data_IF_867863446948
#
_entry.id   IF_867863446948
#
_cell.length_a   1.000
_cell.length_b   1.000
_cell.length_c   1.000
_cell.angle_alpha   90.00
_cell.angle_beta   90.00
_cell.angle_gamma   90.00
#
_symmetry.space_group_name_H-M   'P 1'
#
loop_
_entity.id
_entity.type
_entity.pdbx_description
1 polymer ?
#
# COMPACT_ATOMS: atom_id res chain seq x y z
N UNK A 1 6.44 8.29 48.21
CA UNK A 1 6.99 8.92 47.26
C UNK A 1 7.34 7.83 46.24
N UNK A 2 6.86 7.79 45.49
CA UNK A 2 6.35 6.69 44.33
C UNK A 2 8.07 6.51 43.11
N UNK A 3 8.79 5.62 42.84
CA UNK A 3 9.76 5.37 41.95
C UNK A 3 8.49 4.90 40.37
N UNK A 4 8.70 5.40 39.59
CA UNK A 4 7.96 4.98 38.47
C UNK A 4 9.42 4.35 37.66
N UNK A 5 8.61 3.37 37.18
CA UNK A 5 10.22 2.22 36.16
C UNK A 5 9.57 2.63 34.61
N UNK A 6 9.83 3.28 33.68
CA UNK A 6 9.56 3.35 32.07
C UNK A 6 10.72 2.13 31.54
N UNK A 7 9.95 1.72 31.11
CA UNK A 7 10.39 0.49 29.95
C UNK A 7 10.32 1.11 28.48
N UNK A 8 11.34 0.20 27.71
CA UNK A 8 11.35 1.20 26.38
C UNK A 8 10.15 0.65 25.53
N UNK A 9 9.31 1.44 24.83
CA UNK A 9 8.43 1.31 23.99
C UNK A 9 8.94 0.71 22.90
N UNK A 10 8.06 -0.31 22.16
CA UNK A 10 8.46 -1.24 21.02
C UNK A 10 7.47 -0.08 19.94
N UNK A 11 7.94 0.57 19.27
CA UNK A 11 7.14 0.96 18.24
C UNK A 11 7.50 0.20 16.40
N UNK A 12 6.09 -0.48 16.32
CA UNK A 12 6.13 -1.89 15.32
C UNK A 12 5.88 -0.22 14.18
N UNK A 13 6.37 -0.17 13.41
CA UNK A 13 6.34 0.35 12.15
C UNK A 13 5.44 0.09 11.16
N UNK A 14 3.84 0.22 11.58
CA UNK A 14 3.25 0.12 9.82
C UNK A 14 3.78 1.95 9.24
N UNK A 15 4.11 2.10 8.67
CA UNK A 15 3.60 2.87 7.21
C UNK A 15 2.38 3.52 7.16
N UNK A 16 1.66 4.03 7.87
CA UNK A 16 0.56 5.02 7.12
C UNK A 16 0.46 6.09 6.78
N UNK A 17 0.70 6.37 5.39
CA UNK A 17 0.98 8.11 5.50
C UNK A 17 0.10 9.36 5.75
N UNK A 18 0.91 10.09 6.33
CA UNK A 18 0.07 11.22 6.96
C UNK A 18 -0.75 12.32 6.17
N UNK A 19 -2.22 11.89 6.78
CA UNK A 19 -2.97 12.96 6.27
C UNK A 19 -2.46 13.75 6.54
N UNK A 20 -2.51 15.48 5.99
CA UNK A 20 -2.80 16.28 6.28
C UNK A 20 -3.94 17.07 6.66
N UNK A 21 -4.63 16.56 8.30
CA UNK A 21 -5.39 17.22 8.91
C UNK A 21 -5.63 17.70 8.65
N UNK A 22 -6.91 19.00 8.36
CA UNK A 22 -7.82 19.82 8.52
C UNK A 22 -8.71 19.64 9.51
N UNK A 23 -8.44 20.77 10.56
CA UNK A 23 -9.08 20.50 11.88
C UNK A 23 -10.51 21.31 11.70
N UNK A 24 -11.00 20.46 11.98
CA UNK A 24 -12.48 20.70 12.49
C UNK A 24 -13.06 20.29 13.62
N UNK A 25 -13.19 20.95 14.60
CA UNK A 25 -14.02 20.83 16.09
C UNK A 25 -14.98 20.44 16.56
N UNK A 26 -15.01 19.19 16.87
CA UNK A 26 -16.31 18.87 17.42
C UNK A 26 -16.60 18.22 18.55
N UNK A 27 -17.63 18.89 19.75
CA UNK A 27 -17.20 19.20 20.75
C UNK A 27 -18.51 18.12 21.43
N UNK A 28 -17.96 16.76 22.05
CA UNK A 28 -18.85 15.63 22.52
C UNK A 28 -19.68 16.17 24.20
N UNK A 29 -20.77 15.97 24.51
CA UNK A 29 -21.18 15.75 26.01
C UNK A 29 -22.49 15.27 25.70
N UNK A 30 -21.97 14.26 27.00
CA UNK A 30 -23.64 13.40 27.52
C UNK A 30 -24.08 12.00 26.85
N UNK A 31 -23.53 10.86 27.30
CA UNK A 31 -24.09 10.16 28.35
C UNK A 31 -25.56 10.09 28.18
N UNK A 32 -25.97 8.30 28.21
CA UNK A 32 -25.88 7.73 29.52
C UNK A 32 -26.25 6.26 28.94
N UNK A 33 -26.40 5.03 29.85
CA UNK A 33 -26.48 3.41 29.96
C UNK A 33 -28.05 3.64 30.16
N UNK A 34 -28.32 2.17 29.70
CA UNK A 34 -29.89 1.50 30.47
C UNK A 34 -29.53 0.12 29.88
N UNK A 35 -29.43 -0.58 30.90
CA UNK A 35 -29.42 -2.85 30.48
C UNK A 35 -30.88 -2.97 30.93
N UNK A 36 -30.99 -3.95 30.13
CA UNK A 36 -32.82 -5.16 30.46
C UNK A 36 -32.31 -6.31 29.83
N UNK A 37 -32.42 -7.13 31.63
CA UNK A 37 -32.23 -8.75 31.42
C UNK A 37 -33.63 -9.00 30.86
N UNK A 38 -33.76 -9.88 29.90
CA UNK A 38 -34.77 -11.27 30.23
C UNK A 38 -34.47 -12.31 30.34
N UNK A 39 -35.05 -13.35 30.62
CA UNK A 39 -35.02 -14.23 31.45
C UNK A 39 -35.56 -15.41 30.07
N UNK A 40 -35.27 -16.38 29.76
CA UNK A 40 -35.81 -17.42 29.16
C UNK A 40 -35.63 -19.08 29.74
N UNK A 41 -37.12 -19.35 29.62
CA UNK A 41 -37.52 -20.78 30.05
C UNK A 41 -37.67 -21.47 28.64
N UNK A 42 -36.76 -22.77 29.03
CA UNK A 42 -36.55 -23.75 27.62
C UNK A 42 -37.39 -25.26 28.10
N UNK A 43 -38.03 -25.74 27.61
CA UNK A 43 -39.37 -26.86 27.98
C UNK A 43 -37.91 -28.03 27.29
N UNK A 44 -38.14 -29.01 28.62
CA UNK A 44 -37.50 -30.47 28.37
C UNK A 44 -38.54 -31.12 27.39
N UNK A 45 -38.14 -32.17 26.28
CA UNK A 45 -38.55 -33.19 26.01
C UNK A 45 -37.55 -33.71 25.26
N UNK A 46 -37.27 -35.32 26.09
CA UNK A 46 -36.62 -36.32 25.31
C UNK A 46 -37.30 -36.76 24.34
N UNK A 47 -35.89 -36.80 23.77
CA UNK A 47 -36.19 -38.20 22.41
C UNK A 47 -35.25 -38.46 21.29
N UNK A 48 -34.58 -39.72 21.65
CA UNK A 48 -33.59 -40.75 20.88
C UNK A 48 -32.42 -40.50 20.19
N UNK A 49 -31.16 -40.78 20.86
CA UNK A 49 -29.46 -40.55 20.73
C UNK A 49 -29.25 -41.71 19.29
N UNK A 50 -29.27 -41.16 17.88
CA UNK A 50 -28.70 -41.68 17.29
C UNK A 50 -27.44 -41.27 17.19
N UNK A 51 -26.16 -42.18 17.78
CA UNK A 51 -24.91 -41.71 17.75
C UNK A 51 -24.17 -41.60 16.64
N UNK A 52 -24.24 -39.77 15.98
CA UNK A 52 -23.32 -39.39 14.89
C UNK A 52 -22.20 -39.24 15.84
N UNK A 53 -21.07 -39.19 15.02
CA UNK A 53 -20.09 -38.63 15.12
C UNK A 53 -19.97 -37.28 15.34
N UNK A 54 -18.96 -36.61 16.53
CA UNK A 54 -19.56 -35.37 16.86
C UNK A 54 -18.15 -34.88 15.84
N UNK A 55 -19.01 -33.57 15.24
CA UNK A 55 -18.17 -32.64 13.84
C UNK A 55 -16.59 -33.07 15.01
N UNK A 56 -15.90 -33.22 14.35
CA UNK A 56 -14.15 -33.28 14.36
C UNK A 56 -14.07 -31.01 14.46
N UNK A 57 -13.68 -31.09 15.66
CA UNK A 57 -13.29 -29.31 15.80
C UNK A 57 -11.88 -29.43 14.25
N UNK A 58 -11.89 -28.60 14.12
CA UNK A 58 -11.11 -28.09 13.16
C UNK A 58 -9.52 -28.09 13.97
N UNK A 59 -8.47 -29.14 13.52
CA UNK A 59 -7.37 -28.94 14.41
C UNK A 59 -6.79 -27.95 14.47
N UNK A 60 -6.53 -27.57 15.72
CA UNK A 60 -5.71 -25.72 16.02
C UNK A 60 -4.66 -25.56 15.16
N UNK A 61 -4.19 -24.20 14.90
CA UNK A 61 -2.89 -24.21 14.17
C UNK A 61 -1.84 -24.56 15.30
N UNK A 62 -1.00 -25.28 14.49
CA UNK A 62 0.12 -26.00 15.46
C UNK A 62 0.69 -24.91 16.32
N UNK A 63 0.87 -25.53 17.52
CA UNK A 63 1.60 -24.45 18.29
C UNK A 63 2.92 -23.96 17.26
N UNK A 64 2.92 -22.56 17.37
CA UNK A 64 3.98 -21.44 17.15
C UNK A 64 5.32 -22.64 17.94
N UNK A 65 6.08 -23.35 16.76
CA UNK A 65 7.59 -23.99 17.31
C UNK A 65 8.44 -23.04 17.05
N UNK A 66 9.07 -22.41 17.75
CA UNK A 66 10.25 -21.34 17.93
C UNK A 66 10.28 -20.52 18.72
N UNK A 67 11.17 -19.89 19.41
CA UNK A 67 11.14 -18.48 20.01
C UNK A 67 11.84 -17.97 18.69
N UNK A 68 11.18 -17.05 17.83
CA UNK A 68 11.73 -15.89 17.00
C UNK A 68 13.00 -15.37 17.85
N UNK A 69 14.15 -14.96 17.69
CA UNK A 69 14.78 -13.99 18.65
C UNK A 69 15.64 -13.02 17.35
N UNK A 70 15.20 -11.88 17.36
CA UNK A 70 15.58 -10.76 16.72
C UNK A 70 16.30 -10.19 17.74
N UNK A 71 18.08 -9.85 16.76
CA UNK A 71 19.12 -9.19 17.02
C UNK A 71 19.23 -7.96 16.20
N UNK A 72 19.19 -6.22 16.96
CA UNK A 72 19.69 -5.57 15.96
C UNK A 72 20.91 -5.58 15.89
N UNK A 73 21.25 -5.82 14.50
CA UNK A 73 22.94 -5.90 14.03
C UNK A 73 23.45 -4.63 13.91
N UNK A 74 22.50 -3.72 12.74
CA UNK A 74 23.18 -2.46 12.30
C UNK A 74 22.03 -1.25 12.24
N UNK A 75 22.54 -0.04 11.74
CA UNK A 75 21.14 0.96 12.02
C UNK A 75 22.06 2.14 10.42
N UNK A 76 21.21 2.56 9.93
CA UNK A 76 21.67 3.61 9.37
C UNK A 76 20.27 5.12 9.61
N UNK A 77 20.84 5.98 9.55
CA UNK A 77 19.95 7.35 9.68
C UNK A 77 20.01 7.88 8.19
N UNK A 78 18.93 7.79 7.60
CA UNK A 78 18.89 8.45 6.26
C UNK A 78 18.07 9.67 6.68
N UNK A 79 17.93 10.46 5.84
CA UNK A 79 17.15 11.74 5.55
C UNK A 79 15.61 12.04 4.82
N UNK A 80 15.36 11.14 6.12
CA UNK A 80 13.84 10.39 5.86
C UNK A 80 13.47 8.55 5.15
N UNK A 81 12.75 8.58 5.49
CA UNK A 81 12.22 6.97 4.69
C UNK A 81 11.33 6.73 4.96
N UNK A 82 10.23 6.40 3.73
CA UNK A 82 9.13 6.24 3.20
C UNK A 82 9.13 5.40 2.67
N UNK A 83 9.56 4.56 1.13
CA UNK A 83 9.58 3.26 0.80
C UNK A 83 11.10 2.51 0.73
N UNK A 84 11.70 1.13 0.88
CA UNK A 84 12.34 0.80 0.67
C UNK A 84 12.23 -0.21 0.18
N UNK A 85 13.17 -0.09 -1.26
CA UNK A 85 13.89 -1.53 -1.98
C UNK A 85 15.32 -2.51 -1.86
N UNK A 86 15.13 -3.94 -1.82
CA UNK A 86 16.65 -4.57 -1.30
C UNK A 86 17.09 -5.18 -2.83
N UNK A 87 18.11 -4.87 -3.05
CA UNK A 87 18.55 -5.75 -4.57
C UNK A 87 19.78 -6.40 -3.99
N UNK A 88 19.46 -7.79 -4.06
CA UNK A 88 20.53 -8.67 -3.22
C UNK A 88 22.01 -9.02 -4.24
N UNK A 89 21.66 -8.64 -5.66
CA UNK A 89 22.98 -8.59 -6.56
C UNK A 89 24.35 -7.23 -6.33
N UNK A 90 23.77 -6.14 -5.94
CA UNK A 90 24.75 -5.01 -5.48
C UNK A 90 24.85 -5.07 -3.77
N UNK A 91 23.63 -5.57 -2.93
CA UNK A 91 23.71 -5.22 -1.67
C UNK A 91 23.37 -4.11 -1.04
N UNK A 92 22.53 -3.48 -1.89
CA UNK A 92 22.02 -2.24 -1.58
C UNK A 92 20.87 -2.05 -1.41
N UNK A 93 19.85 -1.11 -0.28
CA UNK A 93 18.60 -0.72 0.42
C UNK A 93 18.47 0.45 -0.80
N UNK A 94 17.58 0.57 -1.61
CA UNK A 94 16.97 2.17 -2.11
C UNK A 94 15.93 2.73 -1.26
N UNK A 95 15.54 4.20 -0.71
CA UNK A 95 14.93 4.46 0.00
C UNK A 95 14.19 5.91 -0.28
N UNK A 96 13.32 5.71 -0.64
CA UNK A 96 12.64 6.70 -1.00
C UNK A 96 12.39 8.08 -0.14
N UNK A 97 12.71 9.20 -0.38
CA UNK A 97 12.46 10.65 1.21
C UNK A 97 12.20 11.65 0.49
N UNK A 98 11.10 12.63 1.05
CA UNK A 98 11.46 14.27 1.07
C UNK A 98 12.02 14.63 1.62
N UNK A 99 13.16 15.62 1.91
CA UNK A 99 13.42 16.44 2.49
C UNK A 99 13.24 17.73 2.38
N UNK A 100 12.86 18.34 4.01
CA UNK A 100 12.51 20.25 4.14
C UNK A 100 13.55 21.14 3.33
N UNK A 101 12.73 21.52 2.24
CA UNK A 101 13.87 22.22 1.63
C UNK A 101 13.59 24.06 2.70
N UNK A 102 14.70 24.62 2.00
CA UNK A 102 14.67 25.54 2.46
C UNK A 102 13.76 26.54 1.73
N UNK A 103 12.89 26.51 1.17
CA UNK A 103 12.32 26.94 -0.05
C UNK A 103 11.13 26.26 0.06
N UNK A 104 9.61 26.70 0.25
CA UNK A 104 7.77 25.83 0.49
C UNK A 104 8.18 24.25 0.04
N UNK A 105 8.80 24.32 -1.23
CA UNK A 105 8.25 22.60 -1.64
C UNK A 105 9.77 21.79 -0.98
N UNK A 106 9.31 20.64 -0.39
CA UNK A 106 10.12 19.48 -0.12
C UNK A 106 10.78 18.67 -1.53
N UNK A 107 12.10 18.42 -1.08
CA UNK A 107 12.78 17.72 -2.17
C UNK A 107 12.51 16.20 -2.13
N UNK A 108 12.64 15.73 -3.30
CA UNK A 108 12.19 14.31 -3.37
C UNK A 108 13.84 13.72 -3.99
N UNK A 109 14.05 12.94 -2.92
CA UNK A 109 15.13 11.88 -2.80
C UNK A 109 15.18 10.37 -2.90
N UNK A 110 16.41 10.19 -4.05
CA UNK A 110 16.45 8.40 -3.47
C UNK A 110 17.82 8.40 -2.76
N UNK A 111 17.50 7.93 -1.87
CA UNK A 111 18.81 7.54 -0.80
C UNK A 111 19.44 5.67 -1.41
N UNK A 112 20.57 5.66 -1.72
CA UNK A 112 21.72 4.27 -1.95
C UNK A 112 22.29 3.90 -0.92
N UNK A 113 22.20 2.87 -0.34
CA UNK A 113 22.55 2.45 0.85
C UNK A 113 23.28 1.03 0.64
N UNK A 114 24.60 1.24 1.02
CA UNK A 114 25.10 -0.13 1.02
C UNK A 114 25.16 -0.99 1.68
N UNK A 115 24.44 -2.41 2.07
CA UNK A 115 24.01 -3.18 3.40
C UNK A 115 25.21 -4.73 3.24
N UNK A 116 26.05 -3.97 2.37
CA UNK A 116 27.11 -5.57 2.19
C UNK A 116 27.26 -6.03 3.63
N UNK A 117 27.79 -4.77 4.20
CA UNK A 117 28.32 -5.08 5.92
C UNK A 117 27.32 -4.83 6.70
N UNK A 118 26.21 -5.45 6.90
CA UNK A 118 25.00 -5.01 7.91
C UNK A 118 24.84 -4.61 8.99
N UNK A 119 26.00 -4.88 9.48
CA UNK A 119 26.37 -4.02 11.11
C UNK A 119 27.34 -2.44 10.83
N UNK A 120 27.64 -2.22 9.41
CA UNK A 120 28.14 -0.39 9.16
C UNK A 120 27.69 -0.20 7.78
N UNK A 121 26.29 -0.12 7.61
CA UNK A 121 25.72 0.27 6.44
C UNK A 121 26.50 1.59 6.06
N UNK A 122 26.06 2.24 4.98
CA UNK A 122 26.97 3.33 4.43
C UNK A 122 26.19 3.56 3.30
N UNK A 123 25.88 4.85 3.27
CA UNK A 123 25.19 5.76 1.91
C UNK A 123 26.78 5.89 0.95
N UNK A 124 25.71 5.49 -0.34
CA UNK A 124 26.73 5.16 -1.56
C UNK A 124 26.25 6.92 -2.23
N UNK A 125 24.83 7.19 -2.25
CA UNK A 125 24.60 8.10 -3.19
C UNK A 125 23.17 8.80 -2.52
N UNK A 126 23.33 9.66 -2.91
CA UNK A 126 21.65 10.04 -3.19
C UNK A 126 21.57 11.12 -4.06
N UNK A 127 20.45 10.70 -5.00
CA UNK A 127 20.28 11.59 -6.43
C UNK A 127 18.89 12.24 -5.76
N UNK A 128 18.93 13.70 -6.26
CA UNK A 128 17.77 14.52 -6.11
C UNK A 128 17.12 14.57 -7.17
N UNK A 129 15.80 13.97 -6.98
CA UNK A 129 14.90 13.63 -8.22
C UNK A 129 13.96 15.36 -8.83
N UNK A 130 13.79 16.16 -7.44
CA UNK A 130 12.81 17.18 -7.79
C UNK A 130 14.33 18.04 -8.58
N UNK A 131 15.57 18.10 -8.70
CA UNK A 131 16.64 18.77 -9.16
C UNK A 131 16.31 18.29 -11.00
N UNK A 132 16.65 16.96 -10.77
CA UNK A 132 16.92 16.54 -12.12
C UNK A 132 15.88 15.83 -12.87
N UNK A 133 14.24 15.89 -12.35
CA UNK A 133 13.33 15.08 -13.25
C UNK A 133 12.24 16.48 -12.76
N UNK A 134 12.47 17.26 -12.15
CA UNK A 134 11.08 18.01 -11.37
C UNK A 134 9.85 17.14 -11.07
N UNK A 135 10.16 15.74 -10.29
CA UNK A 135 9.96 15.17 -9.94
C UNK A 135 9.95 14.42 -8.40
N UNK A 136 8.90 14.10 -7.62
CA UNK A 136 8.81 13.79 -6.46
C UNK A 136 8.42 12.02 -6.24
N UNK A 137 9.20 11.49 -5.08
CA UNK A 137 9.18 9.59 -5.85
C UNK A 137 8.41 9.62 -4.06
N UNK A 138 7.08 8.28 -4.84
CA UNK A 138 6.52 8.03 -3.79
C UNK A 138 6.79 6.25 -3.53
N UNK A 139 7.36 5.80 -4.41
CA UNK A 139 7.50 4.35 -4.41
C UNK A 139 8.80 3.88 -4.83
N UNK A 140 9.77 2.83 -4.97
CA UNK A 140 11.02 2.28 -5.21
C UNK A 140 10.45 0.76 -5.46
N UNK A 141 10.25 -0.18 -6.51
CA UNK A 141 10.95 -1.26 -6.29
C UNK A 141 12.34 -1.65 -7.13
N UNK A 142 12.98 -2.64 -7.15
CA UNK A 142 14.13 -3.32 -7.85
C UNK A 142 13.90 -4.45 -8.23
N UNK A 143 14.44 -5.06 -9.48
CA UNK A 143 14.68 -6.30 -10.61
C UNK A 143 16.01 -6.31 -10.99
N UNK A 144 16.63 -7.22 -10.42
CA UNK A 144 18.04 -7.96 -11.27
C UNK A 144 18.90 -6.47 -11.34
N UNK A 145 19.40 -5.80 -10.36
CA UNK A 145 20.13 -4.42 -10.44
C UNK A 145 19.47 -3.53 -11.03
N UNK A 146 17.83 -3.38 -11.64
CA UNK A 146 17.30 -2.61 -12.71
C UNK A 146 16.23 -1.44 -11.56
N UNK A 147 16.37 -0.61 -11.40
CA UNK A 147 15.75 0.14 -9.89
C UNK A 147 14.64 0.95 -10.92
N UNK A 148 13.30 1.38 -10.37
CA UNK A 148 12.23 1.25 -11.03
C UNK A 148 11.76 2.56 -9.85
N UNK A 149 11.50 3.64 -9.77
CA UNK A 149 11.15 4.89 -9.02
C UNK A 149 9.58 5.14 -9.68
N UNK A 150 8.62 5.09 -9.22
CA UNK A 150 7.14 5.90 -9.22
C UNK A 150 7.81 7.77 -8.62
N UNK A 151 7.55 8.41 -9.52
CA UNK A 151 7.75 9.78 -9.55
C UNK A 151 6.29 10.72 -10.12
N UNK A 152 5.72 11.22 -8.53
CA UNK A 152 4.76 11.98 -9.34
C UNK A 152 5.29 13.90 -9.89
N UNK A 153 5.01 14.37 -10.49
CA UNK A 153 4.97 15.79 -10.86
C UNK A 153 5.33 16.59 -9.67
N UNK A 154 6.84 17.43 -9.12
CA UNK A 154 6.50 18.25 -7.85
C UNK A 154 5.80 19.31 -8.24
N UNK A 155 5.56 19.93 -9.17
CA UNK A 155 4.99 21.49 -8.90
C UNK A 155 3.43 20.81 -9.26
N UNK A 156 2.79 19.56 -9.75
CA UNK A 156 1.45 19.66 -10.13
C UNK A 156 1.15 18.13 -10.09
N UNK A 157 0.79 17.23 -8.41
CA UNK A 157 0.33 16.17 -8.53
C UNK A 157 -0.78 15.69 -9.47
N UNK A 158 -1.68 15.99 -9.93
CA UNK A 158 -2.96 16.07 -10.81
C UNK A 158 -2.42 16.21 -12.17
N UNK A 159 -1.29 16.41 -12.85
CA UNK A 159 0.00 16.16 -13.65
C UNK A 159 -0.33 14.85 -13.99
N UNK A 160 0.40 13.97 -15.34
CA UNK A 160 0.67 12.89 -15.25
C UNK A 160 2.24 12.69 -15.10
N UNK A 161 2.40 11.75 -13.74
CA UNK A 161 4.09 11.45 -13.28
C UNK A 161 4.75 10.57 -13.96
N UNK A 162 5.90 9.62 -14.05
CA UNK A 162 6.94 8.69 -14.47
C UNK A 162 7.16 7.81 -13.63
N UNK A 163 7.34 6.44 -14.49
CA UNK A 163 8.44 6.14 -13.95
C UNK A 163 9.69 6.52 -14.10
N UNK A 164 10.99 6.79 -13.12
CA UNK A 164 12.03 6.61 -13.42
C UNK A 164 12.85 5.26 -13.20
N UNK A 165 13.95 5.09 -14.31
CA UNK A 165 14.59 3.86 -14.15
C UNK A 165 15.93 4.06 -13.98
N UNK A 166 16.53 3.42 -13.19
CA UNK A 166 17.96 3.87 -12.45
C UNK A 166 19.03 2.51 -12.78
N UNK A 167 19.98 2.52 -12.32
CA UNK A 167 21.13 1.29 -12.24
C UNK A 167 21.02 1.27 -10.68
N UNK A 168 21.89 0.69 -10.69
CA UNK A 168 22.22 0.58 -8.65
C UNK A 168 22.88 1.59 -7.96
N UNK A 169 23.37 2.14 -8.65
CA UNK A 169 24.38 3.61 -8.82
C UNK A 169 23.54 5.10 -8.56
N UNK A 170 22.77 4.32 -8.99
CA UNK A 170 21.36 5.97 -9.30
C UNK A 170 21.81 7.10 -10.07
N UNK A 171 22.58 6.12 -11.62
CA UNK A 171 22.39 6.87 -12.92
C UNK A 171 20.69 6.70 -13.59
N UNK A 172 20.42 7.61 -13.74
CA UNK A 172 19.32 7.55 -14.60
C UNK A 172 19.21 6.99 -15.91
N UNK A 173 18.20 5.75 -16.42
CA UNK A 173 18.47 5.11 -17.48
C UNK A 173 17.86 5.70 -18.18
N UNK A 174 16.42 5.29 -18.48
CA UNK A 174 14.92 6.10 -18.78
C UNK A 174 13.72 6.11 -17.78
N UNK A 175 13.11 7.21 -18.61
CA UNK A 175 11.89 7.41 -17.99
C UNK A 175 10.76 7.06 -19.04
N UNK A 176 9.70 6.90 -18.30
CA UNK A 176 8.09 6.48 -19.28
C UNK A 176 7.00 6.88 -17.87
N UNK A 177 5.97 7.35 -19.27
CA UNK A 177 4.83 8.37 -18.22
C UNK A 177 3.67 6.98 -17.95
N UNK A 178 3.46 7.71 -16.97
CA UNK A 178 2.42 6.95 -16.15
C UNK A 178 1.18 8.12 -15.76
N UNK A 179 0.08 7.40 -15.19
CA UNK A 179 -0.88 8.78 -14.93
C UNK A 179 -0.49 9.56 -13.41
N UNK A 180 -1.46 10.51 -13.43
CA UNK A 180 -1.34 11.16 -11.81
C UNK A 180 -1.14 10.73 -10.82
N UNK A 181 -0.24 10.64 -9.62
CA UNK A 181 0.09 10.30 -8.99
C UNK A 181 0.71 9.24 -8.62
N UNK A 182 1.49 8.66 -9.42
CA UNK A 182 1.76 7.26 -9.17
C UNK A 182 2.67 6.98 -7.63
N UNK A 183 1.75 6.09 -6.71
CA UNK A 183 1.97 6.05 -5.42
C UNK A 183 2.73 4.82 -5.92
N UNK A 184 2.20 3.77 -5.98
CA UNK A 184 3.44 2.35 -5.67
C UNK A 184 3.66 1.84 -7.13
N UNK A 185 4.99 1.17 -6.68
CA UNK A 185 5.57 0.29 -7.73
C UNK A 185 5.92 -0.74 -7.50
N UNK A 186 5.68 -2.19 -8.76
CA UNK A 186 6.27 -3.26 -8.21
C UNK A 186 6.97 -4.04 -9.68
N UNK A 187 7.18 -4.77 -9.95
CA UNK A 187 7.68 -5.40 -10.75
C UNK A 187 6.62 -6.81 -10.78
N UNK A 188 6.44 -7.61 -12.05
CA UNK A 188 6.17 -9.06 -12.08
C UNK A 188 7.20 -9.79 -11.81
N UNK A 189 6.97 -10.89 -11.59
CA UNK A 189 7.59 -12.22 -10.24
C UNK A 189 9.09 -12.55 -11.39
N UNK A 190 9.00 -12.36 -13.20
CA UNK A 190 9.75 -12.38 -13.90
C UNK A 190 10.60 -10.91 -14.46
N UNK A 191 9.96 -10.80 -13.73
CA UNK A 191 10.74 -8.60 -14.25
C UNK A 191 10.58 -8.47 -15.45
N UNK A 192 9.54 -9.26 -16.33
CA UNK A 192 9.19 -9.02 -17.45
C UNK A 192 8.42 -7.34 -17.56
N UNK A 193 7.71 -6.93 -16.77
CA UNK A 193 6.91 -5.42 -16.82
C UNK A 193 7.02 -5.26 -15.14
N UNK A 194 6.73 -4.00 -15.30
CA UNK A 194 6.36 -2.80 -14.18
C UNK A 194 5.15 -2.21 -14.20
N UNK A 195 4.71 -2.28 -12.84
CA UNK A 195 3.40 -1.50 -12.99
C UNK A 195 3.05 -0.73 -11.94
N UNK A 196 2.19 0.75 -12.16
CA UNK A 196 2.04 1.37 -11.19
C UNK A 196 0.75 1.41 -10.55
N UNK A 197 0.47 2.00 -9.67
CA UNK A 197 -0.65 2.21 -8.73
C UNK A 197 -0.72 3.81 -9.14
N UNK A 198 -1.33 4.65 -9.95
CA UNK A 198 -1.96 5.80 -10.36
C UNK A 198 -3.27 6.57 -9.42
N UNK A 199 -2.88 6.87 -8.20
CA UNK A 199 -4.43 7.66 -7.82
C UNK A 199 -5.03 8.20 -8.41
N UNK A 200 -4.64 9.17 -8.59
CA UNK A 200 -5.13 10.39 -9.00
C UNK A 200 -6.08 11.02 -8.01
N UNK A 201 -5.40 11.00 -7.06
CA UNK A 201 -5.68 12.11 -6.10
C UNK A 201 -6.41 13.69 -6.43
N UNK A 202 -7.58 14.04 -5.83
CA UNK A 202 -8.54 15.19 -6.57
C UNK A 202 -7.85 16.69 -5.66
N UNK A 203 -7.44 17.31 -6.64
CA UNK A 203 -6.85 18.74 -6.53
C UNK A 203 -7.76 19.94 -6.42
N UNK A 204 -7.33 20.77 -5.84
CA UNK A 204 -9.21 21.92 -5.85
C UNK A 204 -9.54 22.23 -7.04
N UNK A 205 -8.83 21.94 -8.41
CA UNK A 205 -9.45 22.32 -8.98
C UNK A 205 -9.95 20.67 -9.92
N UNK A 206 -9.20 20.34 -9.94
CA UNK A 206 -8.83 19.02 -11.16
C UNK A 206 -8.94 17.55 -10.32
N UNK A 207 -9.50 16.72 -11.05
CA UNK A 207 -10.09 15.31 -10.01
C UNK A 207 -9.41 14.25 -11.42
N UNK A 208 -8.57 14.23 -11.46
CA UNK A 208 -7.83 13.08 -12.16
C UNK A 208 -8.35 11.52 -12.32
N UNK A 209 -8.51 11.02 -13.20
CA UNK A 209 -8.91 9.23 -13.31
C UNK A 209 -8.01 8.61 -12.96
N UNK A 210 -7.92 7.93 -11.46
CA UNK A 210 -7.64 6.85 -11.06
C UNK A 210 -7.12 5.99 -12.64
N UNK A 211 -5.75 5.06 -12.35
CA UNK A 211 -5.56 4.18 -13.41
C UNK A 211 -4.31 2.97 -12.84
N UNK A 212 -4.00 2.34 -13.70
CA UNK A 212 -2.64 1.22 -13.24
C UNK A 212 -2.06 1.44 -14.86
N UNK A 213 -0.48 1.62 -14.35
CA UNK A 213 0.23 1.77 -15.91
C UNK A 213 1.24 0.28 -15.79
N UNK A 214 0.92 -0.12 -17.08
CA UNK A 214 2.03 -1.48 -17.38
C UNK A 214 2.81 -0.84 -18.40
N UNK A 215 3.97 -0.91 -17.76
CA UNK A 215 5.82 -0.86 -18.57
C UNK A 215 6.00 -2.34 -18.97
N UNK A 216 6.23 -2.70 -20.11
CA UNK A 216 6.47 -3.84 -20.58
C UNK A 216 7.66 -4.16 -20.77
N UNK A 217 8.69 -4.29 -20.32
CA UNK A 217 10.17 -4.49 -20.61
C UNK A 217 10.67 -5.35 -21.20
N UNK A 218 9.60 -6.43 -22.18
CA UNK A 218 10.40 -7.80 -23.14
C UNK A 218 11.16 -7.00 -23.96
N UNK A 219 11.25 -5.65 -24.28
CA UNK A 219 11.88 -5.33 -25.28
C UNK A 219 13.33 -4.58 -25.11
N UNK A 220 13.74 -4.67 -24.10
CA UNK A 220 14.65 -4.39 -22.88
C UNK A 220 14.27 -2.69 -22.40
N UNK A 221 14.98 -2.17 -21.71
CA UNK A 221 14.21 -0.55 -20.30
C UNK A 221 14.45 0.17 -21.45
N UNK A 222 14.97 -0.09 -22.86
CA UNK A 222 15.13 1.48 -23.70
C UNK A 222 14.51 1.21 -24.68
N UNK A 223 13.77 0.06 -24.33
CA UNK A 223 12.61 -0.35 -26.01
C UNK A 223 10.99 -0.58 -25.01
N UNK A 224 11.03 -0.43 -23.67
CA UNK A 224 10.06 -0.84 -23.07
C UNK A 224 8.46 0.38 -24.18
N UNK A 225 7.03 -0.49 -23.63
CA UNK A 225 5.78 0.04 -24.29
C UNK A 225 5.24 0.18 -22.88
N UNK A 226 4.57 1.07 -23.03
CA UNK A 226 3.28 1.77 -21.62
C UNK A 226 2.38 1.34 -22.42
N UNK A 227 1.18 0.75 -21.05
CA UNK A 227 0.02 0.55 -21.21
C UNK A 227 -0.80 0.92 -20.54
N UNK A 228 -2.23 1.25 -20.14
CA UNK A 228 -2.92 2.08 -19.07
C UNK A 228 -4.24 1.09 -19.01
N UNK A 229 -4.65 0.07 -17.82
CA UNK A 229 -5.24 -0.43 -17.35
C UNK A 229 -6.48 0.96 -16.37
N UNK A 230 -7.38 1.50 -17.27
CA UNK A 230 -8.33 2.48 -16.94
C UNK A 230 -9.67 1.75 -16.21
N UNK A 231 -10.22 2.79 -15.56
CA UNK A 231 -12.11 2.31 -14.86
C UNK A 231 -12.89 2.83 -15.70
N UNK A 232 -12.50 3.69 -17.02
CA UNK A 232 -13.73 4.43 -17.65
C UNK A 232 -15.20 3.28 -18.10
N UNK A 233 -14.52 1.67 -17.74
CA UNK A 233 -15.87 0.45 -18.44
C UNK A 233 -16.51 0.29 -17.20
N UNK A 234 -16.27 1.04 -15.98
CA UNK A 234 -16.97 0.90 -14.70
C UNK A 234 -18.15 2.16 -14.72
N UNK A 235 -17.89 2.98 -15.21
CA UNK A 235 -18.51 4.30 -15.29
C UNK A 235 -19.90 4.30 -15.92
N UNK A 236 -21.10 5.08 -14.89
CA UNK A 236 -22.52 4.43 -14.89
C UNK A 236 -23.08 3.51 -14.56
N UNK A 237 -22.00 2.74 -14.02
CA UNK A 237 -22.19 1.41 -12.57
C UNK A 237 -22.07 1.91 -11.26
N UNK A 238 -21.76 2.75 -11.01
CA UNK A 238 -21.77 3.57 -9.61
C UNK A 238 -22.94 2.79 -8.75
N UNK A 239 -24.12 2.75 -8.95
CA UNK A 239 -25.23 2.57 -8.62
C UNK A 239 -24.98 1.02 -8.28
N UNK A 240 -24.62 0.03 -9.08
CA UNK A 240 -24.20 -1.08 -8.76
C UNK A 240 -23.13 -1.36 -8.26
N UNK A 241 -21.67 -0.68 -8.40
CA UNK A 241 -20.46 -0.90 -7.44
C UNK A 241 -21.25 -0.72 -5.84
N UNK A 242 -21.88 0.89 -5.45
CA UNK A 242 -22.50 1.03 -4.39
C UNK A 242 -22.95 -0.09 -3.59
N UNK A 243 -24.20 -0.71 -4.61
CA UNK A 243 -25.13 -1.77 -3.93
C UNK A 243 -23.99 -3.12 -3.68
N UNK A 244 -23.36 -3.41 -4.45
CA UNK A 244 -22.13 -4.85 -3.96
C UNK A 244 -21.32 -3.84 -2.64
N UNK A 245 -21.06 -2.83 -2.17
CA UNK A 245 -20.57 -2.57 -0.73
C UNK A 245 -19.17 -1.64 -1.33
N UNK A 246 -19.19 -1.41 -2.46
CA UNK A 246 -17.83 -0.26 -2.99
C UNK A 246 -18.42 1.18 -2.86
N UNK A 247 -17.23 1.65 -2.04
CA UNK A 247 -18.00 3.04 -1.35
C UNK A 247 -17.46 4.20 -2.67
N UNK A 248 -18.51 4.84 -3.11
CA UNK A 248 -18.27 5.62 -4.43
C UNK A 248 -18.89 7.13 -4.06
N UNK A 249 -18.39 8.18 -4.09
CA UNK A 249 -19.22 9.24 -3.45
C UNK A 249 -20.24 9.67 -4.74
N UNK A 250 -21.20 10.46 -4.10
CA UNK A 250 -22.27 10.54 -4.97
C UNK A 250 -21.58 12.21 -6.45
N UNK A 251 -21.89 11.59 -7.41
CA UNK A 251 -21.75 12.78 -8.50
C UNK A 251 -20.61 12.70 -8.76
N UNK A 252 -19.61 11.61 -8.72
CA UNK A 252 -18.51 11.14 -9.40
C UNK A 252 -18.90 9.84 -10.12
N UNK A 253 -17.98 10.15 -11.42
CA UNK A 253 -17.90 8.51 -11.97
C UNK A 253 -17.16 7.63 -11.53
N UNK A 254 -16.68 6.19 -11.85
CA UNK A 254 -16.18 5.51 -10.32
C UNK A 254 -14.80 5.69 -11.45
N UNK A 255 -14.24 6.35 -12.47
CA UNK A 255 -13.04 6.41 -12.81
C UNK A 255 -12.24 7.38 -12.10
N UNK A 256 -12.73 8.43 -11.60
CA UNK A 256 -12.77 9.82 -10.71
C UNK A 256 -12.78 9.54 -9.69
N UNK A 257 -13.48 8.23 -8.98
CA UNK A 257 -13.72 8.34 -7.57
C UNK A 257 -13.08 6.59 -6.73
N UNK A 258 -12.30 6.28 -7.65
CA UNK A 258 -11.32 5.19 -7.17
C UNK A 258 -9.77 5.72 -7.34
N UNK A 259 -9.14 5.41 -6.18
CA UNK A 259 -7.99 5.68 -6.15
C UNK A 259 -6.96 4.50 -5.70
N UNK A 260 -6.06 4.17 -6.88
CA UNK A 260 -5.40 2.84 -6.81
C UNK A 260 -4.13 3.16 -5.73
N UNK A 261 -3.95 2.24 -4.82
CA UNK A 261 -2.85 2.55 -4.27
C UNK A 261 -2.22 1.40 -3.97
N UNK A 262 -2.35 0.04 -4.10
CA UNK A 262 -1.28 -0.62 -3.65
C UNK A 262 -1.20 -2.36 -4.33
N UNK A 263 -0.31 -2.67 -5.19
CA UNK A 263 -0.45 -3.86 -6.07
C UNK A 263 0.46 -4.95 -5.74
N UNK A 264 -0.71 -5.78 -5.27
CA UNK A 264 0.04 -7.71 -5.65
C UNK A 264 0.03 -8.47 -7.17
N UNK A 265 1.16 -8.87 -7.29
CA UNK A 265 0.95 -9.49 -8.37
C UNK A 265 0.58 -11.09 -8.07
N UNK A 266 -0.28 -11.63 -8.81
CA UNK A 266 -0.52 -13.04 -8.63
C UNK A 266 0.60 -14.03 -8.87
N UNK A 267 0.83 -15.35 -8.93
CA UNK A 267 2.49 -16.09 -8.89
C UNK A 267 2.52 -16.34 -10.11
N UNK A 268 1.27 -15.95 -11.26
CA UNK A 268 1.94 -16.75 -12.56
C UNK A 268 1.93 -15.25 -13.31
N UNK A 269 1.95 -14.09 -12.72
CA UNK A 269 2.02 -13.06 -13.44
C UNK A 269 0.84 -12.52 -14.38
N UNK A 270 0.18 -12.62 -14.42
CA UNK A 270 -1.34 -12.61 -14.72
C UNK A 270 -2.07 -11.63 -14.28
N UNK A 271 -1.94 -11.53 -13.57
CA UNK A 271 -3.01 -10.81 -12.89
C UNK A 271 -2.58 -10.05 -11.32
N UNK A 272 -3.19 -8.56 -11.54
CA UNK A 272 -2.70 -7.71 -10.89
C UNK A 272 -4.23 -7.13 -9.37
N UNK A 273 -3.95 -7.09 -7.81
CA UNK A 273 -4.38 -7.20 -7.41
C UNK A 273 -4.85 -5.89 -7.14
N UNK A 274 -5.33 -4.38 -6.91
CA UNK A 274 -4.34 -3.25 -6.68
C UNK A 274 -5.92 -2.84 -5.86
N UNK A 275 -5.20 -2.51 -4.47
CA UNK A 275 -6.36 -1.36 -3.25
C UNK A 275 -6.53 -0.41 -3.96
N UNK A 276 -8.20 0.02 -4.15
CA UNK A 276 -8.46 1.68 -4.04
C UNK A 276 -8.67 2.20 -2.93
N UNK A 277 -8.15 2.81 -2.77
CA UNK A 277 -7.84 3.92 -1.94
C UNK A 277 -9.51 4.52 -1.40
N UNK A 278 -9.87 4.73 -0.08
CA UNK A 278 -11.21 4.69 0.01
C UNK A 278 -12.10 4.65 -0.38
N UNK A 279 -11.82 3.55 -1.21
CA UNK A 279 -13.05 2.50 -1.60
C UNK A 279 -14.04 1.71 -1.39
N UNK A 280 -12.95 0.99 -0.26
CA UNK A 280 -13.52 -0.24 0.28
C UNK A 280 -13.51 -1.14 -0.69
N UNK A 281 -12.51 -1.57 -1.70
CA UNK A 281 -12.52 -2.10 -2.76
C UNK A 281 -10.88 -2.72 -2.78
N UNK A 282 -10.91 -3.81 -4.15
CA UNK A 282 -9.77 -3.55 -4.52
C UNK A 282 -9.98 -4.09 -6.13
N UNK A 283 -9.38 -3.51 -7.38
CA UNK A 283 -9.26 -4.13 -8.68
C UNK A 283 -8.82 -5.20 -8.90
N UNK A 284 -9.34 -5.96 -9.85
CA UNK A 284 -8.57 -7.39 -10.33
C UNK A 284 -8.34 -6.89 -12.01
N UNK A 285 -7.14 -6.84 -12.07
CA UNK A 285 -6.40 -6.45 -13.57
C UNK A 285 -6.05 -7.25 -13.92
N UNK A 286 -5.98 -7.69 -15.49
CA UNK A 286 -5.15 -8.20 -16.34
C UNK A 286 -4.11 -8.12 -16.65
N UNK A 287 -3.04 -8.10 -16.56
CA UNK A 287 -1.74 -7.45 -17.26
C UNK A 287 -1.38 -7.32 -18.15
N UNK A 288 -1.59 -8.59 -18.86
CA UNK A 288 -1.21 -8.95 -20.36
C UNK A 288 -1.95 -7.87 -21.49
N UNK A 289 -3.61 -7.74 -21.08
CA UNK A 289 -4.61 -7.01 -21.95
C UNK A 289 -4.33 -5.33 -21.17
N UNK A 290 -3.76 -5.08 -20.18
CA UNK A 290 -3.84 -3.88 -19.60
C UNK A 290 -5.50 -3.21 -19.34
N UNK A 291 -6.34 -3.90 -18.75
CA UNK A 291 -7.29 -4.03 -18.60
C UNK A 291 -8.31 -4.30 -16.59
N UNK A 292 -8.86 -3.47 -16.11
CA UNK A 292 -9.09 -3.69 -15.32
C UNK A 292 -11.02 -4.90 -15.64
N UNK A 293 -10.63 -6.04 -15.01
CA UNK A 293 -11.50 -7.08 -14.98
C UNK A 293 -12.91 -6.58 -13.99
N UNK A 294 -12.50 -6.59 -12.88
CA UNK A 294 -13.84 -7.09 -12.10
C UNK A 294 -13.58 -5.58 -10.64
N UNK A 295 -14.37 -4.94 -10.07
CA UNK A 295 -13.92 -3.97 -8.28
C UNK A 295 -14.78 -5.14 -7.49
N UNK A 296 -13.56 -5.76 -6.50
CA UNK A 296 -14.43 -6.76 -5.76
C UNK A 296 -14.37 -6.12 -4.33
N UNK A 297 -15.49 -5.56 -3.41
CA UNK A 297 -15.98 -5.41 -2.30
C UNK A 297 -14.88 -5.77 -1.05
N UNK A 298 -14.47 -5.32 -0.16
CA UNK A 298 -13.05 -5.88 0.90
C UNK A 298 -14.35 -6.18 2.12
N UNK A 299 -15.60 -5.41 2.33
CA UNK A 299 -16.63 -6.41 2.59
C UNK A 299 -16.57 -5.56 4.58
N UNK A 300 -18.03 -5.58 5.03
CA UNK A 300 -17.96 -4.70 6.34
C UNK A 300 -17.51 -5.71 7.53
N UNK A 301 -16.70 -4.60 8.52
CA UNK A 301 -16.61 -5.30 9.80
C UNK A 301 -17.81 -4.99 10.68
N UNK A 302 -18.31 -5.82 11.48
CA UNK A 302 -19.47 -5.48 12.14
C UNK A 302 -19.18 -5.17 13.75
N UNK A 303 -18.46 -4.51 14.01
CA UNK A 303 -17.99 -3.68 15.06
C UNK A 303 -19.19 -3.89 16.36
N UNK A 304 -19.89 -4.23 15.80
CA UNK A 304 -21.01 -4.46 17.57
C UNK A 304 -20.91 -5.83 18.12
N UNK A 305 -20.47 -6.57 17.00
CA UNK A 305 -19.61 -7.90 17.89
C UNK A 305 -18.93 -7.88 18.89
N UNK A 306 -18.21 -6.53 19.26
CA UNK A 306 -17.45 -6.37 20.61
C UNK A 306 -15.95 -5.47 19.84
N UNK A 307 -14.95 -5.03 20.74
CA UNK A 307 -13.79 -4.25 19.99
C UNK A 307 -13.01 -5.53 19.99
N UNK A 308 -11.82 -5.39 19.07
CA UNK A 308 -10.99 -6.42 18.52
C UNK A 308 -10.18 -6.77 19.94
N UNK A 309 -10.03 -7.70 20.25
CA UNK A 309 -9.53 -8.28 21.63
C UNK A 309 -7.71 -8.65 21.34
N UNK A 310 -7.09 -7.75 21.99
CA UNK A 310 -5.60 -7.81 21.72
C UNK A 310 -4.80 -9.09 22.60
N UNK A 311 -4.95 -9.81 21.90
CA UNK A 311 -3.87 -11.31 23.15
C UNK A 311 -2.86 -11.22 22.78
N UNK A 312 -2.21 -11.32 23.56
CA UNK A 312 -0.43 -11.14 23.90
C UNK A 312 -0.23 -12.74 24.36
N UNK A 313 0.39 -13.86 23.76
CA UNK A 313 1.02 -14.91 23.70
C UNK A 313 2.04 -14.62 24.59
N UNK A 314 2.43 -14.85 25.37
CA UNK A 314 3.51 -14.90 26.63
C UNK A 314 4.73 -15.89 26.09
N UNK A 315 5.89 -15.57 25.21
CA UNK A 315 7.28 -16.33 24.66
C UNK A 315 8.02 -16.34 25.77
#
# INVERSE_FOLDING_TARGET
MGGGLDGPGINSLISIPRRKLVRRSFNPARSTLLALTSLLIVCLTAGSVLAGEAPETPAGPPPASGAISLEAIGRYQAVGAEISAYDPGSQRVFVTAAAEAATEDPVGLLQIIDISDPTAPALVATVNLSDTLGASPNSVAVYDGLVAVALEDAADPQADGRVGFFDVDGALITTYPTGAMPDMITFTHDGSKVLTANEGEPGDDVDPEGSITIIDLSGGVMSATVATADFTAFDGRENELRGRGIRIFPDKSTSQDVEPEYIAISPDDSTAFVTLQEADGFAVVDIANATVKDILPMGLKDHSRGVIELQQYGF
#
